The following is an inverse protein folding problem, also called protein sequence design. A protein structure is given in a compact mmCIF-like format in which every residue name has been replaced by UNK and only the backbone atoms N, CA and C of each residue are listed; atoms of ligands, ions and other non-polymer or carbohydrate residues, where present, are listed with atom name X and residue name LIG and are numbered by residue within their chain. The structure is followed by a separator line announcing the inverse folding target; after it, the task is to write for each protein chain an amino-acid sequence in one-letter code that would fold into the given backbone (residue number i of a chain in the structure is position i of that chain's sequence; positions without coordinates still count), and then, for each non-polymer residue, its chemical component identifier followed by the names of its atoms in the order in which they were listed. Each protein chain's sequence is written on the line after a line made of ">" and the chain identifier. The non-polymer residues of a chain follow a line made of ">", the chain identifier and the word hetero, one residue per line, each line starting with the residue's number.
data_IF_721078992250
#
_entry.id   IF_721078992250
#
_cell.length_a   1.000
_cell.length_b   1.000
_cell.length_c   1.000
_cell.angle_alpha   90.00
_cell.angle_beta   90.00
_cell.angle_gamma   90.00
#
_symmetry.space_group_name_H-M   'P 1'
#
loop_
_entity.id
_entity.type
_entity.pdbx_description
1 polymer ?
#
# COMPACT_ATOMS: atom_id res chain seq x y z
N UNK A 1 -2.86 15.68 -15.85
CA UNK A 1 -3.66 14.19 -15.72
C UNK A 1 -4.07 14.14 -13.92
N UNK A 2 -3.29 14.74 -12.95
CA UNK A 2 -3.60 14.29 -11.85
C UNK A 2 -4.73 15.01 -11.31
N UNK A 3 -5.13 16.90 -11.90
CA UNK A 3 -6.04 17.40 -11.37
C UNK A 3 -7.20 16.98 -11.66
N UNK A 4 -7.70 16.00 -12.96
CA UNK A 4 -8.68 15.69 -13.28
C UNK A 4 -9.35 14.53 -12.37
N UNK A 5 -8.04 13.46 -11.89
CA UNK A 5 -8.48 12.54 -11.53
C UNK A 5 -8.32 12.62 -10.17
N UNK A 6 -7.81 13.36 -9.07
CA UNK A 6 -8.20 14.20 -7.75
C UNK A 6 -9.26 15.01 -7.53
N UNK A 7 -10.68 15.18 -8.72
CA UNK A 7 -11.38 15.88 -8.60
C UNK A 7 -12.73 14.99 -8.77
N UNK A 8 -11.90 13.61 -9.65
CA UNK A 8 -13.33 12.87 -9.76
C UNK A 8 -13.22 11.59 -8.61
N UNK A 9 -11.66 11.57 -8.36
CA UNK A 9 -12.01 10.26 -7.17
C UNK A 9 -11.88 10.48 -5.85
N UNK A 10 -10.97 11.45 -5.65
CA UNK A 10 -10.66 12.19 -4.18
C UNK A 10 -11.76 12.43 -3.33
N UNK A 11 -12.71 12.03 -3.24
CA UNK A 11 -13.86 12.56 -2.45
C UNK A 11 -13.93 11.16 -1.42
N UNK A 12 -14.70 11.96 0.05
CA UNK A 12 -14.99 11.16 0.96
C UNK A 12 -16.04 9.39 0.60
N UNK A 13 -16.65 9.50 -0.72
CA UNK A 13 -17.18 8.74 -1.30
C UNK A 13 -16.38 7.37 -1.39
N UNK A 14 -16.10 7.78 -2.74
CA UNK A 14 -14.32 7.20 -3.02
C UNK A 14 -13.52 6.00 -2.41
N UNK A 15 -13.19 7.24 -1.29
CA UNK A 15 -12.10 6.63 -0.47
C UNK A 15 -12.86 5.73 0.98
N UNK A 16 -14.21 6.04 0.89
CA UNK A 16 -14.86 5.15 2.37
C UNK A 16 -15.07 3.91 1.09
N UNK A 17 -15.66 3.52 0.17
CA UNK A 17 -16.20 2.45 -0.93
C UNK A 17 -15.36 1.65 -0.94
N UNK A 18 -13.55 2.43 -1.47
CA UNK A 18 -12.13 1.89 -1.94
C UNK A 18 -11.89 0.74 -0.84
N UNK A 19 -12.05 1.23 0.26
CA UNK A 19 -11.58 0.98 1.36
C UNK A 19 -12.62 -0.27 2.27
N UNK A 20 -13.69 -0.43 1.90
CA UNK A 20 -14.29 -1.57 2.00
C UNK A 20 -14.30 -2.11 1.04
N UNK A 21 -14.41 -1.94 -0.04
CA UNK A 21 -14.24 -2.78 -1.54
C UNK A 21 -13.01 -3.83 -0.93
N UNK A 22 -12.47 -2.99 -1.01
CA UNK A 22 -10.26 -3.55 -1.05
C UNK A 22 -10.59 -4.64 0.24
N UNK A 23 -11.05 -4.08 1.80
CA UNK A 23 -11.77 -5.16 2.41
C UNK A 23 -12.03 -6.06 2.48
N UNK A 24 -13.05 -5.97 1.82
CA UNK A 24 -13.91 -7.44 1.37
C UNK A 24 -12.91 -8.48 0.17
N UNK A 25 -12.40 -8.37 -0.68
CA UNK A 25 -11.52 -8.57 -1.66
C UNK A 25 -10.28 -9.34 -0.60
N UNK A 26 -9.71 -8.77 0.44
CA UNK A 26 -8.68 -9.16 1.37
C UNK A 26 -9.42 -10.53 2.13
N UNK A 27 -10.79 -10.57 2.50
CA UNK A 27 -11.63 -11.38 3.01
C UNK A 27 -11.75 -12.88 2.35
N UNK A 28 -12.49 -12.11 0.81
CA UNK A 28 -12.93 -13.27 0.33
C UNK A 28 -10.97 -14.06 -0.59
N UNK A 29 -9.98 -13.03 -0.89
CA UNK A 29 -9.28 -14.18 -1.37
C UNK A 29 -8.20 -14.69 -0.24
N UNK A 30 -8.57 -14.72 0.94
CA UNK A 30 -7.74 -15.29 2.16
C UNK A 30 -8.96 -16.60 2.60
N UNK A 31 -9.90 -16.25 2.48
CA UNK A 31 -11.56 -17.61 2.32
C UNK A 31 -10.93 -18.67 1.17
N UNK A 32 -10.59 -18.01 0.04
CA UNK A 32 -10.64 -19.48 -0.81
C UNK A 32 -9.78 -20.03 -0.53
N UNK A 33 -9.57 -20.51 1.01
CA UNK A 33 -8.11 -21.30 0.98
C UNK A 33 -6.64 -21.48 0.73
N UNK A 34 -5.96 -22.26 1.03
CA UNK A 34 -4.63 -22.55 0.76
C UNK A 34 -4.54 -22.76 -0.58
N UNK A 35 -4.64 -21.90 -1.73
CA UNK A 35 -3.72 -21.92 -2.78
C UNK A 35 -2.74 -22.19 -2.88
N UNK A 36 -2.50 -23.77 -3.58
CA UNK A 36 -0.89 -23.92 -3.56
C UNK A 36 -0.37 -23.11 -4.09
N UNK A 37 0.53 -22.47 -3.14
CA UNK A 37 1.76 -20.80 -3.53
C UNK A 37 2.56 -21.84 -4.52
N UNK A 38 2.55 -20.98 -5.70
CA UNK A 38 3.63 -21.58 -6.60
C UNK A 38 4.89 -20.56 -6.43
N UNK A 39 5.06 -19.77 -5.87
CA UNK A 39 6.00 -18.77 -5.48
C UNK A 39 6.92 -18.62 -3.84
N UNK A 40 7.48 -19.41 -3.50
CA UNK A 40 7.78 -18.93 -2.03
C UNK A 40 9.29 -19.13 -1.68
N UNK A 41 10.22 -18.08 -2.82
CA UNK A 41 11.13 -17.02 -2.67
C UNK A 41 11.08 -16.05 -2.98
N UNK A 42 11.55 -14.69 -2.69
CA UNK A 42 11.60 -13.68 -3.84
C UNK A 42 12.39 -14.01 -4.67
N UNK A 43 13.17 -14.61 -4.86
CA UNK A 43 13.84 -15.27 -5.65
C UNK A 43 13.10 -16.05 -7.26
N UNK A 44 12.24 -16.34 -7.11
CA UNK A 44 11.45 -17.51 -7.74
C UNK A 44 10.11 -16.54 -8.43
N UNK A 45 10.33 -15.38 -8.09
CA UNK A 45 9.50 -14.26 -8.52
C UNK A 45 9.69 -14.18 -10.21
N UNK A 46 8.92 -14.44 -11.03
CA UNK A 46 8.66 -14.58 -12.45
C UNK A 46 8.37 -13.14 -13.00
N UNK A 47 9.06 -12.86 -14.03
CA UNK A 47 9.12 -11.20 -14.55
C UNK A 47 7.30 -11.36 -14.67
N UNK A 48 6.74 -11.93 -15.45
CA UNK A 48 5.10 -11.93 -15.19
C UNK A 48 4.46 -11.76 -13.79
N UNK A 49 5.01 -12.33 -13.00
CA UNK A 49 4.14 -12.27 -11.99
C UNK A 49 4.26 -10.51 -11.40
N UNK A 50 5.69 -10.24 -11.23
CA UNK A 50 6.51 -8.43 -11.12
C UNK A 50 5.66 -7.80 -11.86
N UNK A 51 5.59 -8.15 -12.86
CA UNK A 51 4.87 -6.93 -14.11
C UNK A 51 3.48 -6.69 -13.57
N UNK A 52 2.42 -8.10 -13.65
CA UNK A 52 1.12 -8.20 -13.19
C UNK A 52 1.20 -7.42 -11.76
N UNK A 53 1.75 -7.80 -10.58
CA UNK A 53 1.97 -7.30 -9.14
C UNK A 53 1.80 -5.78 -9.39
N UNK A 54 2.83 -5.19 -10.07
CA UNK A 54 3.30 -3.66 -10.47
C UNK A 54 1.89 -2.85 -10.92
N UNK A 55 1.19 -4.05 -11.86
CA UNK A 55 -0.26 -3.34 -12.64
C UNK A 55 -1.65 -3.37 -11.74
N UNK A 56 -1.34 -4.26 -10.38
CA UNK A 56 -2.60 -3.93 -9.32
C UNK A 56 -1.96 -2.64 -8.69
N UNK A 57 -0.49 -2.03 -8.81
CA UNK A 57 0.01 -0.68 -8.00
C UNK A 57 -0.89 0.23 -8.50
N UNK A 58 -1.05 0.49 -9.88
CA UNK A 58 -2.01 1.35 -11.13
C UNK A 58 -3.30 1.28 -10.32
N UNK A 59 -3.68 0.19 -10.28
CA UNK A 59 -5.24 0.45 -9.65
C UNK A 59 -5.38 1.22 -8.05
N UNK A 60 -4.26 1.21 -7.27
CA UNK A 60 -4.12 2.41 -6.15
C UNK A 60 -3.68 3.20 -6.06
N UNK A 61 -3.47 3.70 -7.54
CA UNK A 61 -2.67 4.83 -8.17
C UNK A 61 -4.23 5.89 -8.32
N UNK A 62 -4.89 4.72 -8.95
CA UNK A 62 -6.46 5.40 -9.60
C UNK A 62 -7.30 5.83 -8.48
N UNK A 63 -7.29 5.02 -7.57
CA UNK A 63 -8.44 5.06 -6.68
C UNK A 63 -7.65 5.01 -5.19
N UNK A 64 -8.02 6.63 -4.25
CA UNK A 64 -7.87 6.74 -3.41
C UNK A 64 -8.43 5.69 -2.42
N UNK A 65 -7.81 5.45 -1.21
CA UNK A 65 -8.51 4.38 -0.03
C UNK A 65 -8.24 3.32 -0.57
N UNK A 66 -7.70 2.68 -1.78
CA UNK A 66 -7.35 1.50 -2.06
C UNK A 66 -6.23 0.73 -1.09
N UNK A 67 -5.06 1.44 -0.90
CA UNK A 67 -3.83 1.45 -0.30
C UNK A 67 -2.79 0.84 -1.41
N UNK A 68 -1.76 1.08 -1.22
CA UNK A 68 -0.99 0.30 -2.49
C UNK A 68 -0.51 -0.78 -1.95
N UNK A 69 -0.01 -0.61 -0.99
CA UNK A 69 -0.01 -2.33 -0.49
C UNK A 69 -0.46 -3.18 -0.12
N UNK A 70 -1.81 -2.65 -0.14
CA UNK A 70 -2.78 -3.51 0.06
C UNK A 70 -2.90 -4.47 -1.58
N UNK A 71 -3.06 -3.53 -2.38
CA UNK A 71 -3.32 -3.76 -4.47
C UNK A 71 -2.70 -4.81 -4.97
N UNK A 72 -0.88 -4.57 -4.40
CA UNK A 72 -0.02 -5.26 -5.05
C UNK A 72 0.41 -6.71 -3.69
N UNK A 73 0.14 -7.13 -2.92
CA UNK A 73 0.14 -7.69 -2.08
C UNK A 73 -1.45 -9.09 -2.06
N UNK A 74 -2.55 -8.41 -2.44
CA UNK A 74 -3.37 -9.22 -3.09
C UNK A 74 -3.64 -9.73 -4.88
N UNK A 75 -2.85 -8.78 -5.40
CA UNK A 75 -1.86 -9.36 -6.96
C UNK A 75 -1.28 -10.32 -6.89
N UNK A 76 -0.10 -9.93 -6.07
CA UNK A 76 0.85 -11.48 -5.49
C UNK A 76 0.04 -12.33 -5.07
N UNK A 77 -0.53 -12.65 -3.95
CA UNK A 77 -1.19 -13.79 -3.96
C UNK A 77 -2.58 -14.21 -5.06
N UNK A 78 -3.08 -13.40 -5.55
CA UNK A 78 -3.88 -14.23 -6.72
C UNK A 78 -2.96 -14.35 -7.96
N UNK A 79 -1.91 -13.99 -7.90
CA UNK A 79 -0.76 -15.05 -8.93
C UNK A 79 -0.18 -15.90 -8.31
N UNK A 80 -0.12 -16.24 -7.24
CA UNK A 80 -0.16 -17.70 -6.60
C UNK A 80 1.72 -17.37 -5.83
N UNK A 81 1.70 -16.47 -5.31
CA UNK A 81 2.82 -15.71 -4.62
C UNK A 81 2.65 -15.97 -3.17
N UNK A 82 3.78 -16.42 -2.32
CA UNK A 82 3.18 -16.66 -1.17
C UNK A 82 2.95 -15.71 -0.19
N UNK A 83 1.63 -15.45 1.02
CA UNK A 83 1.80 -14.25 1.63
C UNK A 83 3.23 -13.45 2.10
N UNK A 84 4.12 -14.13 2.66
CA UNK A 84 5.34 -13.40 3.36
C UNK A 84 6.31 -12.87 2.08
N UNK A 85 6.47 -13.77 0.87
CA UNK A 85 6.85 -12.95 -0.39
C UNK A 85 6.09 -12.04 -0.70
N UNK A 86 5.12 -11.60 -1.25
CA UNK A 86 4.26 -11.09 -1.65
C UNK A 86 4.43 -9.52 -1.01
N UNK A 87 4.16 -9.72 0.50
CA UNK A 87 4.41 -9.11 1.27
C UNK A 87 6.04 -8.15 1.31
N UNK A 88 6.61 -8.73 1.31
CA UNK A 88 8.29 -8.57 1.25
C UNK A 88 8.36 -7.56 -0.36
N UNK A 89 7.76 -8.85 -1.63
CA UNK A 89 8.27 -7.71 -3.17
C UNK A 89 7.33 -6.86 -2.92
N UNK A 90 6.14 -6.20 -2.47
CA UNK A 90 5.51 -5.16 -2.45
C UNK A 90 6.54 -3.86 -1.81
N UNK A 91 7.20 -3.97 -0.77
CA UNK A 91 8.28 -3.16 -0.21
C UNK A 91 9.59 -3.13 -0.93
N UNK A 92 10.16 -4.12 -1.85
CA UNK A 92 11.14 -4.00 -2.76
C UNK A 92 10.40 -2.69 -4.09
N UNK A 93 8.91 -3.09 -3.79
CA UNK A 93 8.28 -2.26 -5.47
C UNK A 93 7.98 -0.85 -4.71
N UNK A 94 8.08 -0.81 -3.76
CA UNK A 94 7.65 0.55 -2.74
C UNK A 94 9.33 1.68 -3.31
N UNK A 95 10.31 1.20 -3.12
CA UNK A 95 11.61 1.72 -2.93
C UNK A 95 11.95 2.62 -4.25
N UNK A 96 11.97 1.73 -5.54
CA UNK A 96 11.49 3.13 -6.89
C UNK A 96 10.81 3.88 -7.10
N UNK A 97 9.50 3.75 -6.78
CA UNK A 97 8.39 4.57 -6.95
C UNK A 97 8.50 5.55 -5.73
N UNK A 98 8.88 5.20 -4.46
CA UNK A 98 9.22 6.47 -3.46
C UNK A 98 10.43 7.37 -3.60
N UNK A 99 11.32 6.99 -4.02
CA UNK A 99 12.61 7.31 -4.49
C UNK A 99 12.04 8.41 -5.42
N UNK A 100 11.83 7.85 -6.75
CA UNK A 100 11.26 8.82 -8.11
C UNK A 100 10.55 9.66 -7.46
N UNK A 101 9.84 10.05 -6.58
CA UNK A 101 9.00 10.57 -6.42
C UNK A 101 9.26 12.10 -5.41
N UNK A 102 10.00 11.28 -4.67
CA UNK A 102 11.31 12.12 -3.76
C UNK A 102 11.87 13.32 -4.25
N UNK A 103 12.58 12.63 -5.51
CA UNK A 103 13.86 13.06 -6.49
C UNK A 103 13.02 14.13 -6.82
N UNK A 104 11.37 14.04 -7.74
CA UNK A 104 10.65 14.87 -8.29
C UNK A 104 10.47 16.04 -7.19
N UNK A 105 10.02 15.59 -6.14
CA UNK A 105 9.46 16.47 -5.01
C UNK A 105 11.03 17.52 -4.71
N UNK A 106 12.03 17.21 -4.82
CA UNK A 106 12.95 18.00 -4.05
C UNK A 106 13.74 18.88 -5.88
N UNK A 107 13.64 18.31 -6.77
CA UNK A 107 13.55 18.83 -7.83
C UNK A 107 12.92 20.26 -7.99
N UNK A 108 11.38 19.69 -7.59
CA UNK A 108 10.54 21.12 -8.10
C UNK A 108 10.64 22.35 -7.01
N UNK A 109 11.10 21.69 -5.62
CA UNK A 109 11.21 22.65 -4.43
C UNK A 109 12.23 23.61 -4.89
N UNK A 110 13.34 23.10 -5.40
CA UNK A 110 14.95 23.48 -5.79
C UNK A 110 15.65 23.20 -4.59
N UNK A 111 16.84 23.31 -4.98
CA UNK A 111 18.38 22.69 -4.09
C UNK A 111 18.77 23.58 -3.40
N UNK A 112 18.23 24.88 -2.73
CA UNK A 112 18.11 25.68 -1.77
C UNK A 112 17.70 25.49 -0.74
N UNK A 113 18.34 24.86 0.26
CA UNK A 113 17.54 24.74 1.73
C UNK A 113 17.97 26.08 2.52
N UNK A 114 17.27 26.46 3.07
CA UNK A 114 17.57 27.42 4.44
C UNK A 114 18.00 26.52 5.89
N UNK A 115 18.74 26.89 6.53
CA UNK A 115 19.28 25.91 7.70
C UNK A 115 17.91 25.47 8.53
N UNK A 116 17.43 26.01 8.69
CA UNK A 116 16.00 25.28 9.58
C UNK A 116 15.45 24.07 9.01
N UNK A 117 14.92 24.32 7.40
CA UNK A 117 14.74 23.44 6.84
C UNK A 117 15.32 22.08 5.97
N UNK A 118 16.80 22.22 6.24
CA UNK A 118 17.81 20.96 6.31
C UNK A 118 17.56 20.50 7.76
N UNK A 119 17.50 21.01 8.72
CA UNK A 119 17.40 20.24 9.92
C UNK A 119 15.82 19.37 10.11
N UNK A 120 14.88 19.81 9.56
CA UNK A 120 13.80 19.42 10.01
C UNK A 120 13.74 18.27 8.96
N UNK A 121 14.29 18.63 7.48
CA UNK A 121 14.51 17.18 6.61
C UNK A 121 14.98 16.19 7.12
N UNK A 122 16.52 16.75 7.70
CA UNK A 122 17.51 15.45 8.46
C UNK A 122 16.67 15.15 9.58
N UNK A 123 15.80 15.48 10.82
CA UNK A 123 15.21 14.89 12.06
C UNK A 123 14.23 14.13 11.66
N UNK A 124 13.17 14.66 10.49
CA UNK A 124 12.29 13.48 9.64
C UNK A 124 12.86 12.44 8.69
N UNK A 125 13.59 12.40 8.28
CA UNK A 125 14.01 11.73 7.62
C UNK A 125 15.01 10.26 8.66
N UNK A 126 15.62 10.56 10.02
CA UNK A 126 16.35 9.89 10.93
C UNK A 126 15.11 9.05 11.68
N UNK A 127 13.90 9.92 11.80
CA UNK A 127 12.44 9.63 13.11
C UNK A 127 12.12 8.33 11.73
N UNK A 128 11.94 8.88 10.40
CA UNK A 128 11.22 7.91 9.66
C UNK A 128 12.07 6.71 8.92
N UNK A 129 13.69 6.70 8.95
CA UNK A 129 14.10 5.51 9.38
C UNK A 129 13.85 4.16 10.34
N UNK A 130 14.17 5.04 11.78
CA UNK A 130 13.52 4.57 12.70
C UNK A 130 12.23 3.52 13.26
N UNK A 131 11.82 4.20 12.82
CA UNK A 131 10.53 4.11 12.96
C UNK A 131 9.67 2.88 11.65
N UNK A 132 10.47 3.24 10.45
CA UNK A 132 9.96 2.03 9.30
C UNK A 132 10.24 0.84 9.67
N UNK A 133 11.87 0.76 10.25
CA UNK A 133 12.45 -0.35 10.38
C UNK A 133 12.21 -1.26 11.36
N UNK A 134 11.48 -0.84 12.99
CA UNK A 134 10.87 -1.28 13.74
C UNK A 134 9.19 -1.64 13.10
N UNK A 135 8.64 -1.45 12.18
CA UNK A 135 6.95 -1.46 12.04
C UNK A 135 7.43 -2.42 10.57
N UNK A 136 8.64 -2.27 9.76
CA UNK A 136 8.16 -3.64 9.01
C UNK A 136 8.77 -4.91 9.25
N UNK A 137 9.69 -4.50 10.50
CA UNK A 137 9.86 -6.04 11.07
C UNK A 137 8.50 -6.43 12.29
N UNK A 138 8.00 -5.61 12.46
CA UNK A 138 6.95 -6.07 13.18
C UNK A 138 5.87 -6.74 12.50
N UNK A 139 5.41 -6.00 11.36
CA UNK A 139 4.54 -6.71 10.12
C UNK A 139 4.81 -7.86 9.13
N UNK A 140 6.30 -8.01 9.27
CA UNK A 140 6.52 -9.10 8.86
C UNK A 140 6.71 -10.44 9.64
N UNK A 141 6.66 -10.56 10.95
CA UNK A 141 6.54 -11.13 11.48
C UNK A 141 5.36 -11.70 12.03
N UNK A 142 4.66 -10.56 12.12
CA UNK A 142 2.89 -10.98 12.15
C UNK A 142 2.32 -11.61 11.23
N UNK A 143 2.82 -11.23 9.60
CA UNK A 143 2.29 -12.29 8.54
C UNK A 143 2.96 -13.41 8.24
N UNK A 144 3.99 -13.75 8.89
CA UNK A 144 4.53 -14.81 9.10
C UNK A 144 3.83 -16.29 10.08
N UNK A 145 2.80 -15.57 10.97
CA UNK A 145 2.07 -15.89 12.17
C UNK A 145 0.70 -16.17 11.26
N UNK A 146 0.36 -15.03 10.70
CA UNK A 146 -0.99 -14.79 10.95
C UNK A 146 -1.70 -14.49 9.01
N UNK A 147 -3.15 -14.75 9.33
CA UNK A 147 -3.55 -14.09 7.41
C UNK A 147 -3.95 -12.46 7.45
N UNK A 148 -3.85 -12.19 6.44
CA UNK A 148 -4.74 -10.88 6.24
C UNK A 148 -6.11 -10.35 6.45
N UNK A 149 -6.90 -11.35 7.21
CA UNK A 149 -8.27 -11.13 7.69
C UNK A 149 -8.27 -9.97 8.41
N UNK A 150 -7.30 -10.07 9.41
CA UNK A 150 -7.60 -9.02 10.46
C UNK A 150 -7.21 -7.54 9.52
N UNK A 151 -6.72 -7.12 8.28
CA UNK A 151 -6.52 -5.81 7.73
C UNK A 151 -7.85 -5.74 6.64
N UNK A 152 -8.12 -6.98 6.61
CA UNK A 152 -9.64 -6.85 5.53
C UNK A 152 -10.47 -6.16 6.60
N UNK A 153 -10.50 -6.86 7.50
CA UNK A 153 -12.07 -6.14 8.85
C UNK A 153 -11.85 -4.85 9.31
N UNK A 154 -10.19 -4.39 9.37
CA UNK A 154 -9.93 -3.01 10.15
C UNK A 154 -9.96 -2.29 8.63
N UNK A 155 -9.88 -2.32 7.68
CA UNK A 155 -9.99 -1.63 6.30
C UNK A 155 -12.39 -1.27 6.47
N UNK A 156 -12.71 -2.34 6.53
CA UNK A 156 -14.18 -2.56 6.20
C UNK A 156 -14.96 -1.84 7.42
N UNK A 157 -14.47 -2.01 8.73
CA UNK A 157 -14.53 -0.88 9.83
C UNK A 157 -14.21 0.39 9.86
N UNK A 158 -13.23 0.86 9.37
CA UNK A 158 -12.19 2.24 8.59
C UNK A 158 -13.56 2.64 7.91
N UNK A 159 -13.50 1.95 6.72
CA UNK A 159 -14.65 2.58 5.66
C UNK A 159 -15.88 3.26 5.81
N UNK A 160 -16.40 1.86 6.64
CA UNK A 160 -17.95 2.58 7.63
C UNK A 160 -17.99 3.65 7.69
N UNK A 161 -16.72 3.36 9.11
CA UNK A 161 -16.55 5.07 9.95
C UNK A 161 -16.70 6.24 8.97
N UNK A 162 -15.78 6.50 7.93
CA UNK A 162 -15.73 7.59 7.33
C UNK A 162 -16.94 7.51 6.49
N UNK A 163 -17.34 6.57 6.23
CA UNK A 163 -18.84 7.11 5.57
C UNK A 163 -20.00 7.45 6.27
N UNK A 164 -20.24 6.53 7.37
CA UNK A 164 -20.97 6.91 8.82
C UNK A 164 -20.89 8.70 9.53
N UNK A 165 -19.82 9.14 9.88
CA UNK A 165 -19.43 10.47 9.83
C UNK A 165 -19.33 10.94 8.97
N UNK A 166 -18.89 11.22 7.65
CA UNK A 166 -19.59 12.37 6.49
C UNK A 166 -21.09 12.29 6.44
N UNK A 167 -22.12 10.72 6.56
CA UNK A 167 -23.28 10.74 6.09
C UNK A 167 -24.10 11.56 7.36
N UNK A 168 -23.59 11.52 8.73
CA UNK A 168 -24.05 12.43 9.95
C UNK A 168 -23.76 13.99 10.04
N UNK A 169 -22.60 13.65 9.79
CA UNK A 169 -22.49 15.32 9.77
C UNK A 169 -22.55 16.70 8.55
N UNK A 170 -23.22 15.96 7.44
CA UNK A 170 -23.78 16.67 6.41
C UNK A 170 -25.23 17.00 6.54
#
# INVERSE_FOLDING_TARGET
>A
FDDKIDRLFYNWQTVSAMLIIVGIVFLLVENRGARRFTTNSIDDITLAQAFWIGMFQLVAAIFPGTSRSGATIIGGVLLGVSRTVAAEYTFFLAIPVMFGRSLLKILKFGLVFTGAELLILRVGCITAFVVSVVAINSFMDYIKKHDFKVFGIYRIILGLSVFAYFYLIK
#
